data_IF_334610422694
#
_entry.id   IF_334610422694
#
_cell.length_a   1.000
_cell.length_b   1.000
_cell.length_c   1.000
_cell.angle_alpha   90.00
_cell.angle_beta   90.00
_cell.angle_gamma   90.00
#
_symmetry.space_group_name_H-M   'P 1'
#
loop_
_entity.id
_entity.type
_entity.pdbx_description
1 polymer ?
#
# COMPACT_ATOMS: atom_id res chain seq x y z
N UNK A 1 -5.54 17.38 2.16
CA UNK A 1 -5.45 16.99 3.80
C UNK A 1 -5.22 15.88 4.23
N UNK A 2 -3.95 15.61 4.63
CA UNK A 2 -3.27 14.48 5.90
C UNK A 2 -3.08 15.30 6.68
N UNK A 3 -4.01 15.74 7.64
CA UNK A 3 -3.93 16.19 8.82
C UNK A 3 -3.09 15.26 9.95
N UNK A 4 -2.39 15.34 10.19
CA UNK A 4 -1.86 14.34 11.70
C UNK A 4 -2.98 14.03 12.52
N UNK A 5 -4.33 15.40 12.92
CA UNK A 5 -5.34 14.91 13.21
C UNK A 5 -6.05 13.53 12.33
N UNK A 6 -6.48 13.86 11.07
CA UNK A 6 -7.36 13.10 10.76
C UNK A 6 -6.80 11.29 10.88
N UNK A 7 -5.15 11.18 10.71
CA UNK A 7 -4.38 9.84 11.14
C UNK A 7 -4.60 9.64 12.62
N UNK A 8 -4.98 10.42 13.45
CA UNK A 8 -5.40 10.10 14.64
C UNK A 8 -6.13 9.34 15.09
N UNK A 9 -7.43 10.02 14.61
CA UNK A 9 -9.00 9.76 14.38
C UNK A 9 -9.44 8.40 13.86
N UNK A 10 -8.70 8.00 12.29
CA UNK A 10 -8.86 6.88 11.99
C UNK A 10 -8.34 5.87 12.37
N UNK A 11 -7.22 5.87 12.98
CA UNK A 11 -6.48 4.98 13.95
C UNK A 11 -7.19 4.38 15.02
N UNK A 12 -8.01 4.85 15.69
CA UNK A 12 -9.18 4.91 16.61
C UNK A 12 -9.98 4.03 16.88
N UNK A 13 -10.66 4.16 15.23
CA UNK A 13 -11.77 3.14 14.74
C UNK A 13 -11.56 1.47 15.23
N UNK A 14 -10.36 1.18 15.16
CA UNK A 14 -10.39 -0.63 15.23
C UNK A 14 -10.39 -0.58 16.85
N UNK A 15 -10.73 0.36 17.57
CA UNK A 15 -11.20 0.17 19.18
C UNK A 15 -12.14 0.54 19.04
N UNK A 16 -13.14 0.77 18.09
CA UNK A 16 -14.77 1.26 18.05
C UNK A 16 -15.22 0.97 16.55
N UNK A 17 -15.06 -0.47 17.00
CA UNK A 17 -15.92 -0.93 15.44
C UNK A 17 -17.71 -0.84 15.56
N UNK A 18 -18.48 -0.49 16.35
CA UNK A 18 -19.65 0.12 16.02
C UNK A 18 -19.43 1.09 15.48
N UNK A 19 -18.89 2.64 15.51
CA UNK A 19 -18.66 3.56 15.46
C UNK A 19 -18.04 3.34 13.55
N UNK A 20 -16.78 2.43 13.41
CA UNK A 20 -16.67 1.73 12.21
C UNK A 20 -17.40 1.81 10.97
N UNK A 21 -18.36 0.76 11.04
CA UNK A 21 -19.12 0.05 10.44
C UNK A 21 -20.37 0.94 10.28
N UNK A 22 -20.60 1.80 11.22
CA UNK A 22 -21.65 3.11 11.15
C UNK A 22 -21.06 4.12 10.14
N UNK A 23 -19.92 4.27 10.21
CA UNK A 23 -19.45 5.56 9.14
C UNK A 23 -19.12 4.61 7.97
N UNK A 24 -18.88 3.81 8.29
CA UNK A 24 -18.22 2.79 6.41
C UNK A 24 -20.12 2.96 5.89
N UNK A 25 -21.15 2.50 6.59
CA UNK A 25 -22.64 2.54 6.22
C UNK A 25 -22.93 3.75 5.65
N UNK A 26 -22.64 4.82 6.05
CA UNK A 26 -22.93 6.04 5.95
C UNK A 26 -22.73 6.97 4.87
N UNK A 27 -21.23 6.55 4.42
CA UNK A 27 -20.54 6.86 3.49
C UNK A 27 -21.07 5.73 1.83
N UNK A 28 -20.94 4.53 2.44
CA UNK A 28 -21.72 3.78 1.48
C UNK A 28 -23.07 4.23 0.87
N UNK A 29 -24.00 4.42 1.75
CA UNK A 29 -25.13 5.42 0.99
C UNK A 29 -25.36 6.83 0.88
N UNK A 30 -24.34 7.79 1.36
CA UNK A 30 -24.26 8.86 0.52
C UNK A 30 -23.34 8.85 -0.58
N UNK A 31 -23.14 7.75 -1.38
CA UNK A 31 -22.25 7.83 -2.90
C UNK A 31 -22.84 6.45 -3.51
N UNK A 32 -22.59 6.85 -4.85
CA UNK A 32 -23.17 6.34 -5.97
C UNK A 32 -22.01 5.47 -6.55
N UNK A 33 -20.76 5.85 -6.11
CA UNK A 33 -19.17 5.20 -6.88
C UNK A 33 -18.94 4.25 -5.88
N UNK A 34 -18.04 3.36 -6.58
CA UNK A 34 -17.71 2.29 -5.28
C UNK A 34 -16.90 2.52 -4.65
N UNK A 35 -17.48 1.72 -2.44
CA UNK A 35 -16.37 2.26 -1.47
C UNK A 35 -16.02 1.49 -1.52
N UNK A 36 -14.32 1.40 -0.92
CA UNK A 36 -13.32 0.67 -0.49
C UNK A 36 -12.99 0.94 0.59
N UNK A 37 -12.74 0.06 1.60
CA UNK A 37 -12.27 -0.20 2.80
C UNK A 37 -10.52 -0.44 2.80
N UNK A 38 -9.59 0.37 3.74
CA UNK A 38 -8.17 -0.13 4.11
C UNK A 38 -8.33 -0.13 5.20
N UNK A 39 -7.67 -1.15 6.04
CA UNK A 39 -7.55 -1.37 7.44
C UNK A 39 -6.42 -2.42 7.82
N UNK A 40 -6.18 -2.57 9.06
CA UNK A 40 -5.48 -3.60 9.61
C UNK A 40 -5.53 -4.54 10.42
N UNK A 41 -5.02 -5.70 10.22
CA UNK A 41 -5.34 -6.56 11.03
C UNK A 41 -6.32 -6.90 12.79
N UNK A 42 -5.61 -5.43 13.39
CA UNK A 42 -6.72 -5.13 14.79
C UNK A 42 -5.77 -4.32 15.28
N UNK A 43 -6.26 -3.82 16.45
CA UNK A 43 -5.74 -2.96 17.08
C UNK A 43 -4.28 -3.16 17.66
N UNK A 44 -3.64 -4.28 18.28
CA UNK A 44 -2.69 -4.70 18.39
C UNK A 44 -2.87 -6.54 18.83
N UNK A 45 -1.60 -6.87 19.25
CA UNK A 45 -1.78 -8.32 19.32
C UNK A 45 -2.58 -9.40 19.50
N UNK A 46 -3.34 -9.22 20.88
CA UNK A 46 -4.39 -9.47 21.69
C UNK A 46 -5.58 -9.24 21.29
N UNK A 47 -5.72 -8.20 20.20
CA UNK A 47 -7.07 -7.57 19.16
C UNK A 47 -6.98 -7.85 17.98
N UNK A 48 -6.77 -8.87 17.51
CA UNK A 48 -6.61 -9.34 16.10
C UNK A 48 -8.21 -9.90 15.61
N UNK A 49 -8.70 -9.08 15.35
CA UNK A 49 -10.14 -8.65 14.24
C UNK A 49 -10.45 -8.87 13.39
N UNK A 50 -9.65 -9.44 12.43
CA UNK A 50 -9.69 -8.95 10.78
C UNK A 50 -10.92 -9.61 10.32
N UNK A 51 -11.00 -11.13 10.51
CA UNK A 51 -11.54 -12.20 10.00
C UNK A 51 -13.20 -12.20 10.02
N UNK A 52 -13.75 -11.58 11.37
CA UNK A 52 -14.93 -10.99 11.53
C UNK A 52 -15.37 -9.67 11.34
N UNK A 53 -14.00 -8.87 11.44
CA UNK A 53 -14.66 -7.58 11.07
C UNK A 53 -14.81 -7.01 9.25
N UNK A 54 -13.91 -8.39 8.40
CA UNK A 54 -14.19 -8.54 6.94
C UNK A 54 -15.55 -8.77 6.42
N UNK A 55 -16.41 -9.38 7.37
CA UNK A 55 -17.92 -10.14 6.90
C UNK A 55 -18.82 -8.79 6.75
N UNK A 56 -18.41 -8.27 8.23
CA UNK A 56 -18.99 -6.74 9.03
C UNK A 56 -19.35 -5.92 8.08
N UNK A 57 -17.98 -5.52 7.68
CA UNK A 57 -17.18 -4.30 5.93
C UNK A 57 -18.29 -4.95 5.09
N UNK A 58 -17.94 -6.02 4.57
CA UNK A 58 -18.74 -5.94 3.44
C UNK A 58 -20.40 -6.24 3.51
N UNK A 59 -21.14 -6.40 4.52
CA UNK A 59 -22.20 -6.18 4.66
C UNK A 59 -22.88 -4.88 4.92
N UNK A 60 -22.22 -3.74 5.29
CA UNK A 60 -21.99 -2.44 5.02
C UNK A 60 -21.92 -1.59 3.37
N UNK A 61 -21.72 -2.76 2.39
CA UNK A 61 -22.02 -2.73 1.22
C UNK A 61 -20.53 -2.25 0.38
N UNK A 62 -19.42 -2.29 0.69
CA UNK A 62 -18.26 -1.95 0.29
C UNK A 62 -17.62 -2.88 -0.56
N UNK A 63 -16.99 -2.33 -1.69
CA UNK A 63 -16.57 -3.06 -3.01
C UNK A 63 -15.75 -3.69 -3.04
N UNK A 64 -14.57 -3.00 -2.06
CA UNK A 64 -13.18 -4.57 -2.17
C UNK A 64 -12.85 -4.31 -0.69
N UNK A 65 -12.07 -4.74 -0.21
CA UNK A 65 -11.39 -4.72 1.37
C UNK A 65 -9.51 -4.88 0.95
N UNK A 66 -8.93 -4.01 1.88
CA UNK A 66 -7.50 -3.92 1.59
C UNK A 66 -6.68 -3.90 3.04
N UNK A 67 -6.31 -5.41 3.08
CA UNK A 67 -5.80 -5.33 5.00
C UNK A 67 -3.93 -5.23 4.68
N UNK A 68 -3.86 -4.63 5.77
CA UNK A 68 -2.25 -4.59 6.28
C UNK A 68 -2.27 -5.42 6.94
N UNK A 69 -1.35 -6.65 6.77
CA UNK A 69 -0.89 -7.73 7.28
C UNK A 69 -0.06 -7.33 8.76
N UNK A 70 -0.35 -6.23 9.71
CA UNK A 70 0.25 -5.62 10.62
C UNK A 70 -1.08 -4.99 11.51
N UNK A 71 -0.93 -5.34 12.62
CA UNK A 71 -1.69 -4.59 13.74
C UNK A 71 -1.28 -2.64 13.58
N UNK A 72 -2.53 -2.30 14.33
CA UNK A 72 -2.11 -0.76 14.65
C UNK A 72 -0.29 -0.64 15.50
N UNK A 73 -0.80 -0.91 16.37
CA UNK A 73 0.70 -0.93 17.30
C UNK A 73 1.96 -1.17 17.17
N UNK A 74 2.18 -2.45 16.16
CA UNK A 74 3.50 -3.09 15.38
C UNK A 74 3.73 -1.81 14.62
N UNK A 75 2.84 -1.05 14.35
CA UNK A 75 3.38 -0.02 13.08
C UNK A 75 3.80 -0.71 11.88
N UNK A 76 5.04 -0.32 11.84
CA UNK A 76 6.55 -1.22 10.80
C UNK A 76 7.32 -2.28 11.11
N UNK A 77 7.07 -2.14 12.29
CA UNK A 77 8.20 -3.09 13.37
C UNK A 77 7.96 -5.06 12.72
N UNK A 78 9.09 -5.48 12.92
CA UNK A 78 8.95 -7.25 12.18
C UNK A 78 7.85 -6.99 10.83
N UNK A 79 7.80 -8.23 10.71
CA UNK A 79 6.66 -9.13 9.71
C UNK A 79 5.60 -8.62 9.33
N UNK A 80 5.12 -8.50 8.02
CA UNK A 80 3.51 -8.64 7.82
C UNK A 80 3.25 -9.68 8.03
N UNK A 81 2.40 -10.42 8.78
CA UNK A 81 1.34 -11.35 9.02
C UNK A 81 0.17 -11.66 8.14
N UNK A 82 0.22 -12.65 6.71
CA UNK A 82 -0.32 -12.69 5.91
C UNK A 82 -1.53 -13.43 6.21
N UNK A 83 -1.34 -14.49 7.07
CA UNK A 83 -2.09 -15.83 7.71
C UNK A 83 -3.31 -15.10 7.21
N UNK A 84 -3.90 -14.59 8.43
CA UNK A 84 -5.46 -13.49 8.64
C UNK A 84 -5.65 -13.11 7.28
N UNK A 85 -5.05 -12.06 6.50
CA UNK A 85 -5.55 -11.93 4.85
C UNK A 85 -5.78 -13.69 4.72
N UNK A 86 -4.99 -14.48 4.10
CA UNK A 86 -5.58 -15.54 3.47
C UNK A 86 -6.74 -16.25 4.20
N UNK A 87 -6.86 -16.09 5.36
CA UNK A 87 -8.17 -16.99 6.05
C UNK A 87 -9.50 -16.09 6.08
N UNK A 88 -9.38 -14.28 5.82
CA UNK A 88 -10.58 -13.96 5.14
C UNK A 88 -10.87 -14.49 3.71
N UNK A 89 -9.54 -14.13 2.53
CA UNK A 89 -10.30 -14.56 1.70
C UNK A 89 -10.48 -16.29 1.15
N UNK A 90 -10.42 -17.02 1.51
CA UNK A 90 -10.68 -18.02 1.75
C UNK A 90 -11.97 -18.26 2.57
N UNK A 91 -12.29 -17.64 3.34
CA UNK A 91 -13.70 -17.90 4.27
C UNK A 91 -15.02 -17.86 2.94
N UNK A 92 -15.66 -18.83 2.81
CA UNK A 92 -16.73 -18.70 2.14
C UNK A 92 -18.14 -17.38 1.96
N UNK A 93 -17.92 -16.82 2.95
CA UNK A 93 -19.35 -15.71 2.87
C UNK A 93 -18.31 -14.47 2.82
N UNK A 94 -17.10 -14.40 2.15
CA UNK A 94 -16.49 -13.91 1.14
C UNK A 94 -16.46 -13.36 -0.27
N UNK A 95 -17.52 -12.27 -0.49
CA UNK A 95 -17.90 -12.60 -1.72
C UNK A 95 -17.07 -11.05 -2.78
N UNK A 96 -16.48 -10.03 -2.04
CA UNK A 96 -15.53 -8.82 -2.48
C UNK A 96 -14.44 -9.25 -2.44
N UNK A 97 -13.31 -8.13 -3.74
CA UNK A 97 -12.22 -8.23 -3.64
C UNK A 97 -11.60 -8.23 -2.49
N UNK A 98 -10.47 -9.30 -2.19
CA UNK A 98 -9.61 -8.96 -0.86
C UNK A 98 -8.14 -8.57 -1.51
N UNK A 99 -7.57 -7.40 -1.11
CA UNK A 99 -6.53 -6.69 -1.53
C UNK A 99 -5.49 -6.92 -0.27
N UNK A 100 -4.23 -7.97 -0.52
CA UNK A 100 -3.41 -7.74 0.31
C UNK A 100 -2.29 -6.65 0.44
N UNK A 101 -2.11 -6.55 1.60
CA UNK A 101 -0.93 -5.74 1.62
C UNK A 101 -0.23 -5.70 2.98
N UNK A 102 1.48 -5.14 2.82
CA UNK A 102 2.24 -5.78 3.73
C UNK A 102 3.91 -6.14 3.15
N UNK A 103 4.92 -5.69 3.44
CA UNK A 103 6.18 -6.48 3.10
C UNK A 103 6.20 -6.81 1.59
N UNK A 104 5.77 -6.04 0.46
CA UNK A 104 5.57 -6.61 -0.73
C UNK A 104 6.82 -5.95 -1.33
N UNK A 105 8.00 -6.77 -1.69
CA UNK A 105 9.37 -5.79 -2.29
C UNK A 105 9.92 -6.27 -3.75
N UNK A 106 9.23 -7.16 -3.81
CA UNK A 106 9.79 -7.96 -5.36
C UNK A 106 8.74 -8.71 -6.14
N UNK A 107 8.73 -8.94 -7.46
CA UNK A 107 8.19 -9.75 -8.09
C UNK A 107 7.73 -10.85 -7.59
N UNK A 108 9.01 -11.80 -7.41
CA UNK A 108 8.46 -13.07 -6.40
C UNK A 108 7.69 -12.90 -5.07
N UNK A 109 8.11 -12.18 -4.18
CA UNK A 109 7.09 -11.84 -3.36
C UNK A 109 5.84 -11.56 -3.86
N UNK A 110 5.49 -10.94 -4.28
CA UNK A 110 3.88 -10.56 -4.85
C UNK A 110 3.40 -12.00 -5.70
N UNK A 111 3.95 -12.48 -6.62
CA UNK A 111 3.17 -13.84 -6.69
C UNK A 111 3.12 -14.94 -5.62
N UNK A 112 4.45 -14.95 -4.69
CA UNK A 112 4.09 -15.93 -3.82
C UNK A 112 2.70 -15.91 -3.09
N UNK A 113 2.62 -14.21 -2.61
CA UNK A 113 1.51 -13.93 -2.24
C UNK A 113 -0.08 -13.84 -2.63
N UNK A 114 -0.10 -13.86 -4.12
CA UNK A 114 -1.05 -14.36 -4.53
C UNK A 114 -1.18 -16.13 -4.96
N UNK A 115 -0.06 -17.10 -4.82
CA UNK A 115 -0.29 -18.24 -5.18
C UNK A 115 -0.58 -19.19 -3.62
N UNK A 116 -0.17 -18.05 -2.48
CA UNK A 116 -0.44 -18.71 -1.51
C UNK A 116 -1.77 -18.36 -0.03
N UNK A 117 -1.73 -17.33 -0.32
CA UNK A 117 -3.08 -16.70 -0.20
C UNK A 117 -4.35 -16.39 -0.54
N UNK A 118 -4.33 -17.03 -2.08
CA UNK A 118 -5.20 -16.61 -3.14
C UNK A 118 -5.89 -15.03 -3.36
N UNK A 119 -5.06 -14.02 -2.75
CA UNK A 119 -5.68 -12.69 -2.84
C UNK A 119 -6.07 -12.43 -3.90
N UNK A 120 -7.25 -11.44 -4.25
CA UNK A 120 -7.55 -10.95 -5.40
C UNK A 120 -6.26 -9.87 -6.82
N UNK A 121 -5.60 -9.36 -5.32
CA UNK A 121 -4.58 -7.68 -5.48
C UNK A 121 -3.46 -8.04 -4.40
N UNK A 122 -2.35 -7.14 -4.79
CA UNK A 122 -1.41 -7.05 -3.68
C UNK A 122 -1.15 -5.40 -4.05
N UNK A 123 -1.53 -4.88 -2.70
CA UNK A 123 -0.88 -3.18 -2.83
C UNK A 123 0.03 -3.26 -2.23
N UNK A 124 1.38 -2.59 -3.03
CA UNK A 124 2.73 -2.49 -2.92
C UNK A 124 2.93 -1.05 -2.49
N UNK A 125 3.37 -0.59 -0.88
CA UNK A 125 3.72 0.27 -0.83
C UNK A 125 5.10 1.10 -0.55
N UNK A 126 5.64 1.05 0.53
CA UNK A 126 7.52 1.78 0.48
C UNK A 126 8.16 1.23 -0.25
N UNK A 127 8.25 -0.16 -1.26
CA UNK A 127 9.13 -0.88 -1.84
C UNK A 127 8.93 0.32 -3.60
N UNK A 128 7.41 0.92 -3.22
CA UNK A 128 7.44 1.61 -4.74
C UNK A 128 8.63 2.88 -4.72
N UNK A 129 8.55 2.98 -2.99
CA UNK A 129 9.08 4.78 -3.17
C UNK A 129 10.78 5.08 -3.77
N UNK A 130 10.94 5.97 -4.81
CA UNK A 130 11.95 5.83 -5.25
C UNK A 130 12.41 4.72 -6.37
N UNK A 131 11.14 3.74 -6.59
CA UNK A 131 11.30 2.57 -7.66
C UNK A 131 9.86 2.14 -8.29
N UNK A 132 9.23 3.24 -8.52
CA UNK A 132 8.25 3.42 -9.54
C UNK A 132 7.73 2.23 -10.54
N UNK A 133 9.19 1.78 -11.18
CA UNK A 133 9.10 0.37 -12.27
C UNK A 133 8.58 -0.64 -11.63
N UNK A 134 9.01 -0.80 -10.44
CA UNK A 134 8.82 -2.03 -9.75
C UNK A 134 6.96 -2.57 -10.44
N UNK A 135 6.24 -2.04 -10.11
CA UNK A 135 4.70 -2.53 -11.05
C UNK A 135 5.18 -2.92 -12.13
N UNK A 136 5.79 -2.01 -13.29
CA UNK A 136 5.97 -2.91 -14.65
C UNK A 136 6.60 -4.50 -14.54
N UNK A 137 7.82 -4.37 -13.69
CA UNK A 137 8.20 -5.86 -12.89
C UNK A 137 7.44 -6.70 -12.57
N UNK A 138 6.51 -6.38 -11.51
CA UNK A 138 5.71 -7.57 -10.99
C UNK A 138 5.21 -7.54 -11.90
N UNK A 139 4.12 -6.77 -12.56
CA UNK A 139 3.22 -7.52 -14.03
C UNK A 139 3.84 -8.13 -15.03
N UNK A 140 5.30 -7.86 -15.19
CA UNK A 140 5.55 -8.92 -16.12
C UNK A 140 5.86 -10.74 -15.12
N UNK A 141 6.41 -10.68 -14.37
CA UNK A 141 6.97 -11.25 -13.73
C UNK A 141 5.38 -12.06 -13.60
N UNK A 142 4.23 -11.90 -13.06
CA UNK A 142 3.10 -12.24 -12.37
C UNK A 142 2.89 -13.01 -13.98
N UNK A 143 2.80 -12.69 -15.13
CA UNK A 143 2.21 -13.03 -16.63
C UNK A 143 3.09 -13.73 -17.21
N UNK A 144 4.12 -13.59 -16.80
CA UNK A 144 5.26 -14.56 -17.81
C UNK A 144 5.99 -15.90 -17.11
N UNK A 145 6.33 -15.20 -15.53
CA UNK A 145 7.04 -16.08 -14.84
C UNK A 145 8.64 -15.45 -14.91
N UNK A 146 8.90 -14.97 -15.45
CA UNK A 146 10.12 -14.52 -16.10
C UNK A 146 10.32 -13.22 -15.14
N UNK A 147 12.07 -12.87 -14.74
CA UNK A 147 11.72 -11.23 -14.36
C UNK A 147 12.09 -10.45 -15.59
N UNK A 148 11.86 -9.17 -15.46
CA UNK A 148 12.56 -8.13 -16.58
C UNK A 148 13.35 -8.00 -16.30
N UNK A 149 14.26 -7.71 -17.79
CA UNK A 149 15.48 -6.96 -17.84
C UNK A 149 15.69 -5.93 -17.05
N UNK A 150 16.89 -5.37 -16.12
CA UNK A 150 17.03 -4.22 -15.09
C UNK A 150 17.03 -3.26 -15.87
N UNK A 151 16.02 -2.51 -15.71
CA UNK A 151 15.82 -0.95 -16.16
C UNK A 151 17.43 -0.09 -16.03
N UNK A 152 18.15 0.37 -17.51
CA UNK A 152 19.33 0.87 -17.50
C UNK A 152 19.28 2.49 -16.50
N UNK A 153 20.30 2.96 -16.18
CA UNK A 153 20.32 4.41 -15.50
C UNK A 153 19.80 5.78 -16.26
N UNK A 154 19.62 5.79 -17.55
CA UNK A 154 19.16 6.58 -18.11
C UNK A 154 17.43 6.35 -18.53
N UNK A 155 17.24 5.16 -18.34
CA UNK A 155 15.71 4.64 -18.06
C UNK A 155 14.83 5.29 -16.52
N UNK A 156 15.67 4.59 -15.66
CA UNK A 156 15.43 5.08 -14.17
C UNK A 156 15.07 6.16 -14.33
N UNK A 157 16.03 7.11 -14.44
CA UNK A 157 16.50 8.40 -14.19
C UNK A 157 15.28 9.03 -15.33
N UNK A 158 14.87 9.16 -16.54
CA UNK A 158 13.96 9.39 -17.30
C UNK A 158 12.22 9.08 -16.68
N UNK A 159 12.33 8.09 -15.85
CA UNK A 159 11.09 7.79 -15.17
C UNK A 159 11.35 8.50 -13.52
N UNK A 160 12.27 8.73 -13.08
CA UNK A 160 11.82 9.88 -12.23
C UNK A 160 11.72 11.35 -12.12
N UNK A 161 12.00 12.06 -13.44
CA UNK A 161 11.94 12.84 -13.95
C UNK A 161 10.64 13.00 -13.95
N UNK A 162 10.05 12.52 -14.91
CA UNK A 162 8.87 12.75 -15.14
C UNK A 162 8.10 12.35 -13.83
N UNK A 163 7.86 11.46 -13.28
CA UNK A 163 7.87 11.61 -11.80
C UNK A 163 7.21 13.32 -10.87
N UNK A 164 8.19 13.88 -10.99
CA UNK A 164 8.89 14.96 -10.88
C UNK A 164 7.78 16.29 -11.10
N UNK A 165 8.50 16.47 -13.08
CA UNK A 165 7.35 17.11 -13.52
C UNK A 165 5.82 17.25 -13.20
N UNK A 166 5.52 15.64 -13.47
CA UNK A 166 3.73 15.36 -13.10
C UNK A 166 3.43 16.13 -11.49
N UNK A 167 4.40 15.53 -10.73
CA UNK A 167 4.39 16.01 -8.97
C UNK A 167 4.07 18.00 -9.31
N UNK A 168 4.89 18.43 -9.88
CA UNK A 168 4.93 19.99 -9.75
C UNK A 168 3.62 20.47 -10.77
N UNK A 169 3.10 20.36 -11.98
CA UNK A 169 2.02 20.03 -12.65
C UNK A 169 0.71 19.85 -11.94
N UNK A 170 0.54 19.04 -11.11
CA UNK A 170 -0.38 18.71 -10.30
C UNK A 170 -0.76 19.59 -8.97
N UNK A 171 0.30 19.99 -7.93
CA UNK A 171 0.30 20.58 -7.18
C UNK A 171 0.67 22.02 -6.84
N UNK A 172 1.89 22.32 -8.16
CA UNK A 172 2.94 23.47 -8.12
C UNK A 172 4.05 23.56 -7.75
N UNK A 173 4.82 24.14 -8.35
CA UNK A 173 6.43 24.13 -7.91
C UNK A 173 6.76 24.07 -6.32
N UNK A 174 6.36 24.55 -5.59
CA UNK A 174 7.08 24.13 -4.07
C UNK A 174 6.01 22.88 -3.17
N UNK A 175 4.82 22.87 -3.43
CA UNK A 175 4.42 21.30 -3.30
C UNK A 175 4.78 20.56 -3.79
N UNK A 176 5.18 20.68 -5.10
CA UNK A 176 5.43 19.48 -6.35
C UNK A 176 7.08 18.75 -5.69
N UNK A 177 7.96 19.32 -5.68
CA UNK A 177 9.00 19.34 -4.99
C UNK A 177 9.11 19.01 -3.65
N UNK A 178 8.40 19.91 -3.04
CA UNK A 178 8.34 18.72 -1.32
C UNK A 178 7.99 17.91 -1.30
N UNK A 179 6.63 17.13 -2.06
CA UNK A 179 6.41 15.94 -2.53
C UNK A 179 6.87 15.04 -3.36
N UNK A 180 7.49 15.58 -3.99
CA UNK A 180 8.49 14.37 -4.11
C UNK A 180 9.81 14.00 -3.83
N UNK A 181 10.29 14.83 -2.97
CA UNK A 181 11.60 14.38 -2.22
C UNK A 181 12.00 13.30 -1.73
N UNK A 182 10.73 13.04 -0.88
CA UNK A 182 11.24 11.57 -0.32
C UNK A 182 10.94 10.33 -1.40
N UNK A 183 10.44 10.19 -2.35
CA UNK A 183 10.56 9.08 -3.40
C UNK A 183 11.89 9.40 -3.66
N UNK A 184 12.84 10.58 -4.02
CA UNK A 184 14.09 10.88 -4.31
C UNK A 184 14.86 10.12 -3.71
N UNK A 185 14.79 10.72 -2.16
CA UNK A 185 15.46 10.07 -1.18
C UNK A 185 15.62 8.71 -1.29
N UNK A 186 14.54 7.96 -1.43
CA UNK A 186 14.37 6.84 -1.26
C UNK A 186 14.98 5.91 -2.47
N UNK A 187 15.64 6.31 -3.81
CA UNK A 187 15.42 5.76 -4.85
C UNK A 187 17.26 5.42 -4.58
N UNK A 188 17.61 3.80 -4.81
CA UNK A 188 18.86 3.12 -5.23
C UNK A 188 19.78 3.46 -5.71
N UNK A 189 19.44 4.56 -6.84
CA UNK A 189 20.28 5.04 -7.89
C UNK A 189 21.65 5.67 -7.79
N UNK A 190 21.58 6.45 -6.57
CA UNK A 190 22.80 7.15 -5.94
C UNK A 190 23.71 5.78 -5.03
N UNK A 191 23.44 4.76 -4.76
CA UNK A 191 23.91 4.16 -3.73
C UNK A 191 25.11 3.10 -4.47
N UNK A 192 26.77 3.93 -3.79
CA UNK A 192 27.82 3.18 -4.73
C UNK A 192 28.08 4.18 -5.71
N UNK A 193 27.98 5.21 -5.70
CA UNK A 193 28.70 6.68 -6.48
C UNK A 193 29.18 7.34 -5.61
N UNK A 194 30.62 7.64 -6.18
CA UNK A 194 31.61 8.58 -5.15
C UNK A 194 30.44 10.01 -5.03
N UNK A 195 31.02 10.30 -4.09
CA UNK A 195 29.58 11.89 -3.05
C UNK A 195 28.56 11.76 -3.02
N UNK A 196 28.15 10.56 -2.76
CA UNK A 196 26.89 9.70 -2.87
C UNK A 196 25.88 10.76 -1.40
N UNK A 197 26.65 10.98 -0.68
CA UNK A 197 26.26 12.05 0.33
C UNK A 197 25.52 13.30 -0.05
N UNK A 198 26.98 13.98 -0.59
CA UNK A 198 26.52 15.00 -1.12
C UNK A 198 25.94 15.31 -2.30
N UNK A 199 25.68 14.60 -3.04
CA UNK A 199 24.37 14.39 -4.26
C UNK A 199 23.05 14.02 -3.83
N UNK A 200 23.13 13.18 -2.81
CA UNK A 200 21.67 13.56 -2.05
C UNK A 200 21.50 14.44 -1.40
N UNK A 201 22.37 15.38 -0.53
CA UNK A 201 21.82 16.37 0.33
C UNK A 201 21.65 17.36 -1.31
N UNK A 202 22.33 17.33 -2.09
CA UNK A 202 22.05 18.50 -3.30
C UNK A 202 20.63 18.14 -3.81
N UNK A 203 20.09 17.30 -4.02
CA UNK A 203 18.57 16.72 -4.43
C UNK A 203 17.54 16.95 -3.62
N UNK A 204 17.75 16.97 -2.09
CA UNK A 204 16.42 17.16 -1.63
C UNK A 204 16.55 18.74 -0.61
#
# INVERSE_FOLDING_TARGET
>A
YSSAASDVYKRQMLRDIPLMLKITRAVVDAVKIPVTVKTRLGWDHDSKIIVDLAERLQDCGIAALTIHGRTRSHMYTGEADWTLIGEVKNNPRMRIPIIGNGDVTTPQIAKERFDRYGVDAVMVGRASFGCPWIFKEMKYYLETGELLPPLSIREKMSVLRRQLRESVARLDERRGILHIRRHLAATPLFKGIPNFRDTRIAML
#
